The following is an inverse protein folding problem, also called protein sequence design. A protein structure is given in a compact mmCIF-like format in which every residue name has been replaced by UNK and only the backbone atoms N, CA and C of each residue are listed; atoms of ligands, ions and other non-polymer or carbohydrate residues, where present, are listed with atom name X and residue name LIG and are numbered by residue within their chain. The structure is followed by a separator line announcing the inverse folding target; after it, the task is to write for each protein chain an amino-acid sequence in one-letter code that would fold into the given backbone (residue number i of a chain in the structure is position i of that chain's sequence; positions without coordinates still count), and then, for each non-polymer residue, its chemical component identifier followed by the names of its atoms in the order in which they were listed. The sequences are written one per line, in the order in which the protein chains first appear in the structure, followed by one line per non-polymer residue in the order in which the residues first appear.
data_IF_110420415283
#
_entry.id   IF_110420415283
#
_cell.length_a   1.000
_cell.length_b   1.000
_cell.length_c   1.000
_cell.angle_alpha   90.00
_cell.angle_beta   90.00
_cell.angle_gamma   90.00
#
_symmetry.space_group_name_H-M   'P 1'
#
loop_
_entity.id
_entity.type
_entity.pdbx_description
1 polymer ?
#
# COMPACT_ATOMS: atom_id res chain seq x y z
N UNK A 1 -25.23 -89.46 -27.42
CA UNK A 1 -25.69 -87.96 -27.88
C UNK A 1 -25.61 -87.08 -27.04
N UNK A 2 -24.70 -86.18 -26.65
CA UNK A 2 -24.88 -85.09 -25.66
C UNK A 2 -25.03 -83.58 -26.71
N UNK A 3 -26.33 -83.28 -26.90
CA UNK A 3 -26.57 -81.79 -26.99
C UNK A 3 -27.13 -81.59 -25.64
N UNK A 4 -27.35 -79.96 -25.36
CA UNK A 4 -26.19 -79.26 -25.51
C UNK A 4 -26.62 -78.01 -24.61
N UNK A 5 -25.56 -77.37 -24.08
CA UNK A 5 -25.43 -76.13 -23.22
C UNK A 5 -24.52 -74.79 -23.73
N UNK A 6 -25.24 -74.67 -25.29
CA UNK A 6 -24.23 -73.08 -25.89
C UNK A 6 -25.12 -72.16 -25.73
N UNK A 7 -26.29 -72.08 -25.10
CA UNK A 7 -27.02 -70.67 -25.72
C UNK A 7 -26.74 -69.56 -24.25
N UNK A 8 -26.05 -70.31 -23.17
CA UNK A 8 -25.70 -69.53 -22.17
C UNK A 8 -24.55 -68.19 -22.28
N UNK A 9 -23.51 -68.81 -23.18
CA UNK A 9 -22.25 -68.16 -23.52
C UNK A 9 -22.15 -66.60 -24.17
N UNK A 10 -23.58 -66.62 -24.90
CA UNK A 10 -23.71 -65.43 -26.20
C UNK A 10 -24.16 -64.38 -25.31
N UNK A 11 -24.90 -64.99 -24.43
CA UNK A 11 -25.87 -63.25 -23.54
C UNK A 11 -24.71 -62.84 -22.75
N UNK A 12 -24.02 -63.25 -21.72
CA UNK A 12 -22.66 -62.45 -21.39
C UNK A 12 -21.71 -61.62 -21.80
N UNK A 13 -21.52 -62.40 -22.80
CA UNK A 13 -20.69 -61.35 -23.87
C UNK A 13 -21.06 -60.12 -24.37
N UNK A 14 -22.23 -59.84 -24.71
CA UNK A 14 -23.22 -58.60 -25.03
C UNK A 14 -23.39 -57.64 -24.06
N UNK A 15 -23.59 -57.99 -22.41
CA UNK A 15 -23.64 -57.20 -21.66
C UNK A 15 -22.05 -56.44 -20.66
N UNK A 16 -21.39 -57.89 -20.94
CA UNK A 16 -20.01 -57.12 -21.02
C UNK A 16 -19.12 -55.76 -21.77
N UNK A 17 -19.73 -56.63 -22.88
CA UNK A 17 -19.47 -55.42 -24.39
C UNK A 17 -19.75 -53.93 -23.85
N UNK A 18 -21.33 -53.97 -23.57
CA UNK A 18 -21.88 -52.64 -23.66
C UNK A 18 -21.11 -51.93 -21.86
N UNK A 19 -21.01 -52.67 -20.87
CA UNK A 19 -20.65 -52.22 -19.71
C UNK A 19 -19.08 -51.52 -19.84
N UNK A 20 -18.55 -52.50 -21.00
CA UNK A 20 -16.78 -51.78 -20.92
C UNK A 20 -17.28 -50.70 -22.16
N UNK A 21 -18.04 -50.41 -23.34
CA UNK A 21 -18.48 -49.28 -23.76
C UNK A 21 -18.77 -47.87 -22.84
N UNK A 22 -19.84 -48.25 -21.92
CA UNK A 22 -20.33 -47.54 -21.42
C UNK A 22 -19.21 -46.69 -20.56
N UNK A 23 -18.40 -48.16 -19.65
CA UNK A 23 -17.60 -47.21 -18.85
C UNK A 23 -16.12 -46.44 -19.56
N UNK A 24 -15.67 -47.00 -20.74
CA UNK A 24 -15.27 -45.92 -21.44
C UNK A 24 -15.53 -44.59 -21.80
N UNK A 25 -16.43 -44.76 -22.16
CA UNK A 25 -17.61 -43.10 -22.29
C UNK A 25 -17.41 -42.59 -21.34
N UNK A 26 -17.98 -42.75 -20.02
CA UNK A 26 -17.82 -42.08 -19.07
C UNK A 26 -16.20 -41.69 -18.50
N UNK A 27 -15.18 -42.33 -19.06
CA UNK A 27 -14.11 -42.30 -18.47
C UNK A 27 -13.49 -41.02 -19.83
N UNK A 28 -13.70 -41.29 -20.95
CA UNK A 28 -13.53 -40.14 -21.94
C UNK A 28 -14.13 -39.01 -21.72
N UNK A 29 -15.53 -39.16 -21.19
CA UNK A 29 -16.05 -37.32 -21.02
C UNK A 29 -15.66 -36.82 -19.74
N UNK A 30 -14.91 -37.38 -18.72
CA UNK A 30 -14.04 -37.25 -17.75
C UNK A 30 -12.43 -36.22 -18.11
N UNK A 31 -12.43 -36.99 -19.50
CA UNK A 31 -10.93 -36.02 -19.72
C UNK A 31 -10.95 -34.98 -20.36
N UNK A 32 -12.30 -34.65 -21.12
CA UNK A 32 -12.65 -33.43 -22.13
C UNK A 32 -12.89 -31.99 -20.71
N UNK A 33 -12.83 -32.22 -19.62
CA UNK A 33 -12.98 -31.09 -18.79
C UNK A 33 -12.24 -30.09 -19.55
N UNK A 34 -12.48 -29.00 -20.33
CA UNK A 34 -11.46 -28.09 -20.26
C UNK A 34 -10.64 -27.40 -18.66
N UNK A 35 -9.53 -27.91 -18.92
CA UNK A 35 -8.31 -27.32 -18.47
C UNK A 35 -8.64 -25.89 -18.62
N UNK A 36 -9.72 -24.99 -17.77
CA UNK A 36 -9.38 -23.43 -17.58
C UNK A 36 -8.07 -23.22 -16.85
N UNK A 37 -7.41 -22.65 -18.23
CA UNK A 37 -6.35 -22.70 -18.00
C UNK A 37 -6.58 -21.11 -17.65
N UNK A 38 -6.57 -20.26 -16.29
CA UNK A 38 -6.23 -19.17 -16.01
C UNK A 38 -5.60 -18.49 -16.43
N UNK A 39 -5.71 -17.57 -17.44
CA UNK A 39 -5.16 -16.53 -17.98
C UNK A 39 -4.99 -16.08 -17.17
N UNK A 40 -3.46 -15.74 -16.20
CA UNK A 40 -2.89 -14.55 -15.68
C UNK A 40 -2.63 -13.28 -15.87
N UNK A 41 -4.15 -12.75 -15.47
CA UNK A 41 -4.34 -11.36 -15.85
C UNK A 41 -2.90 -10.70 -15.75
N UNK A 42 -2.61 -10.09 -16.70
CA UNK A 42 -1.33 -9.39 -17.10
C UNK A 42 -1.17 -8.14 -16.40
N UNK A 43 -0.09 -8.26 -15.36
CA UNK A 43 0.06 -7.08 -14.44
C UNK A 43 0.09 -5.75 -15.39
N UNK A 44 -0.12 -4.88 -15.54
CA UNK A 44 0.35 -3.63 -16.38
C UNK A 44 0.93 -2.95 -14.98
N UNK A 45 1.94 -2.31 -15.70
CA UNK A 45 2.36 -1.42 -15.13
C UNK A 45 2.93 -0.21 -16.18
N UNK A 46 2.53 0.78 -15.29
CA UNK A 46 2.13 2.57 -16.31
C UNK A 46 3.24 3.24 -15.18
N UNK A 47 4.41 3.85 -15.72
CA UNK A 47 5.60 4.97 -14.73
C UNK A 47 4.51 6.53 -15.76
N UNK A 48 3.75 7.06 -14.88
CA UNK A 48 3.05 8.03 -15.29
C UNK A 48 3.44 9.88 -15.13
N UNK A 49 2.85 10.29 -16.38
CA UNK A 49 3.84 11.73 -16.58
C UNK A 49 3.11 12.59 -15.95
N UNK A 50 3.66 13.73 -15.54
CA UNK A 50 3.20 14.88 -14.92
C UNK A 50 2.13 15.60 -15.46
N UNK A 51 0.87 16.65 -15.43
CA UNK A 51 0.20 17.18 -16.08
C UNK A 51 0.82 18.49 -16.09
N UNK A 52 0.49 19.18 -16.90
CA UNK A 52 1.41 20.46 -16.61
C UNK A 52 0.62 22.19 -15.83
N UNK A 53 -0.35 21.43 -15.35
CA UNK A 53 -1.59 22.09 -14.64
C UNK A 53 -1.20 21.31 -12.77
N UNK A 54 0.17 20.54 -12.58
CA UNK A 54 0.41 19.94 -11.34
C UNK A 54 1.23 21.24 -10.38
N UNK A 55 0.77 21.21 -9.08
CA UNK A 55 1.24 22.07 -8.53
C UNK A 55 2.87 21.73 -8.26
N UNK A 56 3.21 20.34 -8.08
CA UNK A 56 4.57 19.90 -7.58
C UNK A 56 4.20 18.65 -8.70
N UNK A 57 5.76 18.52 -9.10
CA UNK A 57 6.24 17.70 -9.63
C UNK A 57 7.32 16.67 -8.89
N UNK A 58 6.13 15.40 -8.71
CA UNK A 58 6.97 14.27 -8.10
C UNK A 58 8.56 13.43 -8.36
N UNK A 59 8.73 12.53 -8.10
CA UNK A 59 10.18 12.38 -8.72
C UNK A 59 9.81 11.15 -9.66
N UNK A 60 8.69 10.57 -8.89
CA UNK A 60 7.92 9.22 -9.92
C UNK A 60 6.18 8.92 -9.60
N UNK A 61 6.03 8.72 -10.07
CA UNK A 61 4.54 8.43 -10.28
C UNK A 61 4.43 6.78 -10.51
N UNK A 62 4.17 5.75 -10.59
CA UNK A 62 3.29 4.35 -10.70
C UNK A 62 2.56 3.61 -10.92
N UNK A 63 1.71 3.50 -11.44
CA UNK A 63 0.74 2.87 -11.18
C UNK A 63 0.59 1.24 -11.65
N UNK A 64 0.03 0.57 -10.74
CA UNK A 64 0.31 -0.70 -11.02
C UNK A 64 -1.15 -1.56 -11.01
N UNK A 65 -1.89 -2.70 -12.14
CA UNK A 65 -2.73 -3.12 -11.60
C UNK A 65 -2.56 -4.53 -11.85
N UNK A 66 -3.17 -5.71 -11.57
CA UNK A 66 -3.29 -6.96 -11.15
C UNK A 66 -4.76 -7.53 -10.73
N UNK A 67 -4.34 -8.91 -10.82
CA UNK A 67 -5.83 -9.72 -10.96
C UNK A 67 -6.38 -9.27 -8.88
N UNK A 68 -5.42 -9.12 -8.09
CA UNK A 68 -5.46 -8.46 -6.65
C UNK A 68 -6.11 -6.84 -6.44
N UNK A 69 -5.65 -6.12 -7.49
CA UNK A 69 -6.50 -4.96 -7.12
C UNK A 69 -5.84 -4.04 -7.84
N UNK A 70 -5.63 -2.38 -7.33
CA UNK A 70 -4.95 -1.80 -7.87
C UNK A 70 -3.58 -0.45 -6.86
N UNK A 71 -2.84 -0.17 -7.41
CA UNK A 71 -1.77 0.41 -6.86
C UNK A 71 -1.29 1.55 -7.48
N UNK A 72 -0.89 2.66 -6.34
CA UNK A 72 0.12 3.80 -6.83
C UNK A 72 0.94 4.09 -5.91
N UNK A 73 2.45 4.08 -6.43
CA UNK A 73 3.18 4.28 -6.22
C UNK A 73 4.13 5.60 -6.65
N UNK A 74 3.95 6.89 -5.25
CA UNK A 74 4.49 7.96 -5.39
C UNK A 74 6.30 7.67 -4.72
N UNK A 75 6.65 8.86 -5.41
CA UNK A 75 8.35 8.88 -4.88
C UNK A 75 8.30 10.50 -5.13
N UNK A 76 9.05 11.16 -3.68
CA UNK A 76 9.41 12.34 -3.98
C UNK A 76 10.50 12.89 -2.63
N UNK A 77 10.69 14.32 -2.51
CA UNK A 77 11.83 14.52 -2.07
C UNK A 77 11.76 15.93 -1.28
N UNK A 78 11.81 16.17 0.07
CA UNK A 78 11.94 17.34 1.03
C UNK A 78 13.00 17.54 1.86
N UNK A 79 12.78 19.32 2.30
CA UNK A 79 13.88 19.25 3.44
C UNK A 79 12.85 19.20 4.36
N UNK A 80 13.75 18.41 5.74
CA UNK A 80 12.95 18.46 7.38
C UNK A 80 12.73 19.51 7.92
N UNK A 81 11.79 18.95 8.66
CA UNK A 81 11.54 20.73 9.68
C UNK A 81 11.01 21.47 8.82
N UNK A 82 10.19 21.61 7.49
CA UNK A 82 9.89 22.16 6.94
C UNK A 82 8.58 22.49 6.76
N UNK A 83 7.63 23.35 6.41
CA UNK A 83 6.28 24.15 6.65
C UNK A 83 5.54 22.72 5.83
N UNK A 84 4.43 22.46 6.65
CA UNK A 84 3.69 20.97 6.61
C UNK A 84 3.02 21.38 4.82
N UNK A 85 2.97 20.72 3.87
CA UNK A 85 2.43 20.26 2.89
C UNK A 85 1.50 19.23 2.36
N UNK A 86 0.18 19.79 2.38
CA UNK A 86 -0.54 18.44 1.51
C UNK A 86 -0.73 18.47 0.01
N UNK A 87 -1.20 17.63 -0.45
CA UNK A 87 -1.39 17.32 -1.98
C UNK A 87 -2.08 16.09 -2.26
N UNK A 88 -3.57 16.51 -2.81
CA UNK A 88 -4.30 15.58 -4.05
C UNK A 88 -3.89 15.25 -4.96
N UNK A 89 -3.93 13.52 -5.51
CA UNK A 89 -3.42 13.07 -6.38
C UNK A 89 -4.82 12.50 -7.30
N UNK A 90 -4.53 13.34 -8.69
CA UNK A 90 -5.40 12.60 -9.51
C UNK A 90 -4.71 11.65 -10.30
N UNK A 91 -5.21 10.73 -11.12
CA UNK A 91 -4.27 9.62 -11.66
C UNK A 91 -5.38 9.63 -12.70
N UNK A 92 -4.75 9.70 -14.02
CA UNK A 92 -5.08 9.44 -15.07
C UNK A 92 -4.82 7.80 -15.67
N UNK A 93 -5.17 6.53 -16.01
CA UNK A 93 -4.58 6.20 -16.49
C UNK A 93 -4.69 5.61 -17.87
N UNK A 94 -6.03 6.51 -18.23
CA UNK A 94 -6.15 5.96 -19.82
C UNK A 94 -4.93 7.28 -20.67
N UNK A 95 -4.55 8.28 -20.15
CA UNK A 95 -3.69 9.07 -20.36
C UNK A 95 -2.14 8.95 -19.85
N UNK A 96 -2.26 8.21 -19.16
CA UNK A 96 -0.68 7.68 -18.31
C UNK A 96 -0.71 9.23 -17.77
N UNK A 97 -1.35 9.63 -17.06
CA UNK A 97 -1.02 11.28 -16.67
C UNK A 97 -1.28 11.25 -15.05
N UNK A 98 -0.68 12.08 -14.46
CA UNK A 98 -0.93 12.26 -12.67
C UNK A 98 -1.22 14.17 -12.86
N UNK A 99 -2.01 14.53 -11.66
CA UNK A 99 -2.13 15.95 -11.51
C UNK A 99 -1.94 15.94 -10.11
N UNK A 100 -1.05 16.67 -9.30
CA UNK A 100 -1.01 17.15 -8.06
C UNK A 100 -1.77 18.41 -7.84
N UNK A 101 -2.83 18.71 -7.12
CA UNK A 101 -3.55 19.70 -6.47
C UNK A 101 -3.37 19.91 -5.04
N UNK A 102 -2.88 20.85 -4.79
CA UNK A 102 -2.74 21.63 -3.13
C UNK A 102 -3.69 21.73 -2.28
N UNK A 103 -3.88 21.27 -1.30
CA UNK A 103 -4.53 21.18 -0.51
C UNK A 103 -4.65 22.58 0.52
N UNK A 104 -5.36 23.42 0.65
CA UNK A 104 -5.80 24.24 1.57
C UNK A 104 -5.64 24.18 3.06
N UNK A 105 -4.89 24.52 3.86
CA UNK A 105 -4.43 23.90 5.06
C UNK A 105 -4.48 22.56 5.17
N UNK A 106 -3.25 22.12 5.63
CA UNK A 106 -3.09 20.45 5.93
C UNK A 106 -3.48 20.26 7.26
N UNK A 107 -4.43 19.70 7.40
CA UNK A 107 -4.86 19.46 9.04
C UNK A 107 -4.58 17.91 9.01
N UNK A 108 -3.62 18.11 9.62
CA UNK A 108 -2.75 16.65 10.34
C UNK A 108 -3.95 15.94 11.24
N UNK A 109 -4.29 14.96 9.99
CA UNK A 109 -5.16 13.98 11.08
C UNK A 109 -4.27 13.23 12.06
N UNK A 110 -4.48 13.15 13.11
CA UNK A 110 -3.99 12.50 14.07
C UNK A 110 -4.82 12.19 15.48
N UNK A 111 -5.05 11.29 15.91
CA UNK A 111 -5.66 10.73 17.04
C UNK A 111 -5.58 11.03 18.46
N UNK A 112 -4.37 11.73 18.31
CA UNK A 112 -3.94 12.45 19.54
C UNK A 112 -2.28 13.45 19.12
N UNK A 113 -3.01 14.94 19.27
CA UNK A 113 -1.06 15.71 19.03
C UNK A 113 -1.86 17.11 19.73
N UNK A 114 -1.66 16.52 21.44
CA UNK A 114 -0.92 17.40 22.02
C UNK A 114 0.58 17.44 21.69
N UNK A 115 0.65 18.39 20.66
CA UNK A 115 1.73 18.83 20.22
C UNK A 115 2.78 19.40 21.13
N UNK A 116 3.69 18.64 22.02
CA UNK A 116 4.29 18.90 23.04
C UNK A 116 5.18 19.29 22.21
N UNK A 117 5.67 20.60 21.83
CA UNK A 117 7.59 21.32 21.20
C UNK A 117 7.86 20.72 22.49
N UNK A 118 8.45 19.90 22.93
CA UNK A 118 9.40 19.15 23.90
C UNK A 118 10.35 19.91 23.04
N UNK A 119 11.12 20.85 22.91
CA UNK A 119 12.79 20.84 23.30
C UNK A 119 13.37 19.82 23.82
N UNK A 120 13.97 18.84 22.66
CA UNK A 120 14.74 17.86 23.35
C UNK A 120 16.09 18.55 23.94
N UNK A 121 16.06 18.74 25.64
CA UNK A 121 16.68 18.92 26.57
C UNK A 121 17.86 18.31 26.07
N UNK A 122 18.79 19.09 25.60
CA UNK A 122 20.47 18.17 25.11
C UNK A 122 20.67 17.64 26.83
N UNK A 123 21.38 16.29 26.09
CA UNK A 123 21.78 15.77 27.23
C UNK A 123 22.85 15.91 28.03
N UNK A 124 22.79 16.33 29.02
CA UNK A 124 23.77 16.98 30.42
C UNK A 124 25.20 15.85 30.18
N UNK A 125 25.93 15.96 29.16
CA UNK A 125 26.96 15.48 29.20
C UNK A 125 28.16 16.48 29.43
N UNK A 126 29.42 15.61 30.63
CA UNK A 126 30.24 16.37 31.42
C UNK A 126 31.14 16.97 30.66
N UNK A 127 31.69 18.06 30.44
CA UNK A 127 32.96 18.62 29.46
C UNK A 127 34.31 17.71 29.52
N UNK A 128 34.39 17.18 28.44
CA UNK A 128 35.79 17.06 27.84
C UNK A 128 36.02 17.97 26.56
N UNK A 129 36.95 18.60 26.13
CA UNK A 129 37.16 19.09 24.76
C UNK A 129 37.83 18.22 23.80
N UNK A 130 36.58 17.77 23.94
CA UNK A 130 37.03 17.16 21.71
C UNK A 130 36.05 18.08 20.99
N UNK A 131 36.87 18.33 19.93
CA UNK A 131 35.76 18.95 18.88
C UNK A 131 35.12 18.38 18.65
N UNK A 132 33.94 18.73 19.31
CA UNK A 132 32.50 17.84 18.98
C UNK A 132 32.01 17.95 18.10
N UNK A 133 31.82 17.28 16.84
CA UNK A 133 31.23 18.07 15.00
C UNK A 133 29.62 18.08 15.84
N UNK A 134 29.28 19.60 15.11
CA UNK A 134 27.95 19.71 15.58
C UNK A 134 26.84 19.25 15.32
N UNK A 135 25.86 18.50 16.52
CA UNK A 135 24.95 17.86 16.23
C UNK A 135 23.52 18.42 15.62
N UNK A 136 23.49 17.96 14.40
CA UNK A 136 21.64 18.92 14.21
C UNK A 136 20.82 17.78 14.37
N UNK A 137 19.65 18.09 14.83
CA UNK A 137 18.34 17.04 15.22
C UNK A 137 17.16 17.74 13.85
N UNK A 138 16.67 16.44 12.95
CA UNK A 138 15.56 16.95 12.16
C UNK A 138 14.72 15.77 12.26
N UNK A 139 13.18 15.98 11.82
CA UNK A 139 12.11 15.32 11.87
C UNK A 139 11.66 15.53 10.64
N UNK A 140 11.16 14.01 10.02
CA UNK A 140 10.24 13.96 8.94
C UNK A 140 9.32 13.44 9.39
N UNK A 141 8.31 13.73 8.57
CA UNK A 141 6.77 13.01 8.42
C UNK A 141 6.54 12.87 7.07
N UNK A 142 5.54 11.49 6.48
CA UNK A 142 4.95 11.51 5.83
C UNK A 142 3.49 11.23 6.05
N UNK A 143 2.49 11.82 5.75
CA UNK A 143 1.10 11.17 5.65
C UNK A 143 0.55 10.81 4.51
N UNK A 144 0.01 9.38 4.66
CA UNK A 144 -1.13 9.42 3.83
C UNK A 144 -2.46 9.02 4.10
N UNK A 145 -3.30 9.63 3.13
CA UNK A 145 -4.73 9.61 3.16
C UNK A 145 -5.54 9.18 2.19
N UNK A 146 -6.64 8.59 2.37
CA UNK A 146 -7.44 8.19 1.65
C UNK A 146 -8.90 8.58 1.76
N UNK A 147 -9.43 9.12 0.93
CA UNK A 147 -10.41 9.99 0.56
C UNK A 147 -11.84 9.67 -0.15
N UNK A 148 -12.50 10.00 0.00
CA UNK A 148 -14.13 9.63 -1.17
C UNK A 148 -14.14 10.79 -1.72
N UNK A 149 -14.61 11.15 -3.23
CA UNK A 149 -15.15 11.48 -4.49
C UNK A 149 -15.70 13.43 -3.55
N UNK A 150 -15.73 13.47 -2.53
CA UNK A 150 -16.12 14.85 -1.96
C UNK A 150 -15.54 15.58 -1.33
N UNK A 151 -13.80 14.44 -1.13
CA UNK A 151 -12.63 14.86 -0.50
C UNK A 151 -13.35 14.66 0.88
N UNK A 152 -13.80 13.46 1.64
CA UNK A 152 -14.20 13.95 3.16
C UNK A 152 -12.82 11.97 3.28
N UNK A 153 -12.05 12.56 4.07
CA UNK A 153 -11.00 11.58 4.71
C UNK A 153 -11.54 10.20 5.35
N UNK A 154 -10.92 9.64 4.74
CA UNK A 154 -11.47 7.93 5.34
C UNK A 154 -10.98 7.13 6.52
N UNK A 155 -9.25 7.24 5.89
CA UNK A 155 -8.61 6.32 6.56
C UNK A 155 -7.11 7.16 6.30
N UNK A 156 -6.28 7.21 7.53
CA UNK A 156 -4.89 7.46 7.33
C UNK A 156 -3.39 6.28 8.19
N UNK A 157 -2.49 6.90 7.30
CA UNK A 157 -1.53 6.40 8.10
C UNK A 157 -0.04 7.05 8.02
N UNK A 158 0.27 7.96 9.07
CA UNK A 158 1.14 8.59 9.47
C UNK A 158 2.70 8.32 9.46
N UNK A 159 3.63 7.82 9.31
CA UNK A 159 5.25 7.68 9.46
C UNK A 159 5.95 8.82 10.14
N UNK A 160 6.62 9.16 11.17
CA UNK A 160 7.70 9.87 11.86
C UNK A 160 8.74 9.23 11.99
N UNK A 161 9.55 9.91 11.90
CA UNK A 161 11.48 9.87 12.12
C UNK A 161 12.01 11.02 12.51
N UNK A 162 12.89 11.07 13.84
CA UNK A 162 13.80 11.79 14.82
C UNK A 162 15.05 11.38 14.27
N UNK A 163 16.09 11.91 13.54
CA UNK A 163 17.52 11.67 13.72
C UNK A 163 18.33 12.61 13.76
N UNK A 164 19.84 12.24 13.98
CA UNK A 164 20.84 13.29 14.22
C UNK A 164 21.62 13.23 13.24
N UNK A 165 22.40 14.35 12.58
CA UNK A 165 22.98 14.39 12.21
C UNK A 165 24.46 14.71 12.45
N UNK A 166 25.94 14.46 12.33
CA UNK A 166 26.78 14.56 12.84
C UNK A 166 27.51 15.07 11.78
N UNK A 167 27.40 15.16 10.65
CA UNK A 167 27.83 15.93 8.93
C UNK A 167 28.56 14.75 8.48
N UNK A 168 28.88 14.00 9.17
CA UNK A 168 29.55 12.15 8.65
C UNK A 168 28.19 11.08 8.08
N UNK A 169 27.80 11.18 9.55
CA UNK A 169 27.06 10.05 9.79
C UNK A 169 25.47 11.04 10.48
N UNK A 170 24.70 10.03 10.68
CA UNK A 170 23.31 10.22 10.50
C UNK A 170 23.07 8.46 11.96
N UNK A 171 22.66 9.59 13.30
CA UNK A 171 21.82 8.68 14.65
C UNK A 171 20.51 8.40 14.42
N UNK A 172 19.41 7.12 13.97
CA UNK A 172 18.50 7.54 15.11
C UNK A 172 18.50 7.74 16.04
N UNK A 173 16.90 8.57 16.48
CA UNK A 173 16.47 8.95 17.76
C UNK A 173 15.24 8.47 18.27
N UNK A 174 14.14 8.54 16.94
CA UNK A 174 13.02 8.37 17.29
C UNK A 174 12.08 7.80 15.62
N UNK A 175 11.27 6.94 16.56
CA UNK A 175 9.96 6.60 14.86
C UNK A 175 8.73 6.56 15.56
N UNK A 176 7.54 6.86 14.39
CA UNK A 176 6.68 6.44 15.17
C UNK A 176 5.27 6.33 13.89
N UNK A 177 4.35 5.59 14.09
CA UNK A 177 3.74 5.11 13.26
C UNK A 177 2.28 5.11 13.52
N UNK A 178 1.18 6.14 13.31
CA UNK A 178 -0.06 6.61 13.45
C UNK A 178 -1.07 6.40 12.42
N UNK A 179 -2.04 6.16 12.96
CA UNK A 179 -3.22 5.36 12.06
C UNK A 179 -4.72 5.76 12.67
N UNK A 180 -5.37 6.21 11.45
CA UNK A 180 -6.67 6.80 12.21
C UNK A 180 -7.78 6.37 10.85
N UNK A 181 -8.86 5.83 11.24
CA UNK A 181 -10.08 5.85 10.70
C UNK A 181 -11.59 6.40 10.80
N UNK A 182 -12.02 6.87 9.88
CA UNK A 182 -13.45 7.29 9.71
C UNK A 182 -14.49 6.23 10.06
N UNK A 183 -15.12 6.61 11.40
CA UNK A 183 -16.03 5.72 12.05
C UNK A 183 -17.12 6.08 12.96
N UNK A 184 -18.79 6.52 12.56
CA UNK A 184 -18.66 6.53 11.45
C UNK A 184 -18.33 7.53 10.09
N UNK A 185 -18.07 7.71 9.09
CA UNK A 185 -17.66 8.38 8.44
C UNK A 185 -19.22 9.51 8.31
N UNK A 186 -18.95 10.81 7.91
CA UNK A 186 -19.93 12.02 7.30
C UNK A 186 -21.08 11.05 6.82
N UNK A 187 -20.91 10.37 5.92
CA UNK A 187 -21.99 9.50 5.29
C UNK A 187 -21.99 8.11 5.79
N UNK A 188 -21.79 8.16 7.04
CA UNK A 188 -22.72 6.84 7.85
C UNK A 188 -21.44 5.63 7.24
N UNK A 189 -20.70 5.64 6.53
CA UNK A 189 -19.84 4.10 6.43
C UNK A 189 -18.51 4.08 7.86
N UNK A 190 -18.03 2.99 7.61
CA UNK A 190 -17.45 2.73 8.79
C UNK A 190 -16.32 1.89 8.37
N UNK A 191 -15.07 2.79 8.60
CA UNK A 191 -13.57 2.43 8.45
C UNK A 191 -13.45 1.45 9.56
N UNK A 192 -12.49 -0.05 9.33
CA UNK A 192 -11.46 -0.13 10.16
C UNK A 192 -10.37 -0.34 9.96
N UNK A 193 -9.47 -0.26 11.05
CA UNK A 193 -7.72 -0.88 10.72
C UNK A 193 -7.83 -2.51 11.57
N UNK A 194 -7.25 -3.15 9.93
CA UNK A 194 -7.49 -4.75 9.81
C UNK A 194 -6.08 -4.99 10.58
N UNK A 195 -4.83 -4.05 10.08
CA UNK A 195 -3.47 -4.01 10.70
C UNK A 195 -2.32 -3.03 10.64
N UNK A 196 -1.52 -3.22 11.86
CA UNK A 196 -0.54 -1.86 11.37
C UNK A 196 1.08 -2.73 11.85
N UNK A 197 1.90 -2.02 10.83
CA UNK A 197 3.19 -2.55 11.04
C UNK A 197 4.31 -1.27 11.09
N UNK A 198 5.15 -0.83 12.42
CA UNK A 198 6.49 -0.02 12.14
C UNK A 198 7.40 -0.93 12.27
N UNK A 199 8.63 -1.11 11.07
CA UNK A 199 9.55 -1.68 11.02
C UNK A 199 11.06 -0.96 11.66
N UNK A 200 11.63 -1.88 12.07
CA UNK A 200 12.87 -1.35 12.67
C UNK A 200 13.77 -0.29 11.70
N UNK A 201 14.57 0.68 12.15
CA UNK A 201 15.52 1.29 11.18
C UNK A 201 16.37 1.04 10.93
N UNK A 202 16.90 1.22 9.58
CA UNK A 202 17.60 0.46 8.91
C UNK A 202 18.86 2.13 8.57
N UNK A 203 20.06 2.03 8.95
CA UNK A 203 21.35 2.36 8.94
C UNK A 203 22.27 1.26 7.66
N UNK A 204 22.44 2.11 6.42
CA UNK A 204 23.22 1.82 5.76
C UNK A 204 24.14 2.72 4.80
N UNK A 205 25.47 2.42 3.71
CA UNK A 205 26.27 3.42 3.62
C UNK A 205 27.06 3.81 4.99
N UNK A 206 28.07 3.07 5.61
CA UNK A 206 28.15 3.68 6.63
C UNK A 206 27.71 4.57 7.49
N UNK A 207 26.97 4.57 7.90
CA UNK A 207 25.52 5.32 8.52
C UNK A 207 25.23 6.67 8.31
N UNK A 208 25.65 7.01 6.45
CA UNK A 208 25.09 7.57 5.96
C UNK A 208 24.05 7.91 5.10
N UNK A 209 22.89 6.53 5.41
CA UNK A 209 21.49 6.63 4.78
C UNK A 209 20.68 6.08 6.28
N UNK A 210 19.83 7.09 6.40
CA UNK A 210 18.63 6.08 7.81
C UNK A 210 17.34 5.94 6.56
N UNK A 211 16.89 4.55 6.66
CA UNK A 211 15.84 4.37 6.51
C UNK A 211 14.38 3.90 8.07
N UNK A 212 13.34 4.54 7.27
CA UNK A 212 12.50 3.79 8.25
C UNK A 212 11.00 3.92 7.65
N UNK A 213 10.25 2.91 7.78
CA UNK A 213 9.39 2.51 7.11
C UNK A 213 8.03 2.25 7.80
N UNK A 214 6.87 1.65 7.34
CA UNK A 214 6.11 1.49 7.54
C UNK A 214 5.06 1.65 7.15
N UNK A 215 3.40 0.72 7.20
CA UNK A 215 2.52 0.18 6.58
C UNK A 215 1.39 0.03 7.64
N UNK A 216 0.02 0.26 7.32
CA UNK A 216 -1.61 0.12 7.48
C UNK A 216 -2.12 -0.84 6.47
N UNK A 217 -2.93 -1.63 7.24
CA UNK A 217 -4.33 -2.25 6.19
C UNK A 217 -5.32 -1.73 6.96
N UNK A 218 -6.79 -1.32 6.03
CA UNK A 218 -8.10 -0.91 6.12
C UNK A 218 -9.07 -1.42 6.02
N UNK A 219 -9.88 -2.03 5.90
CA UNK A 219 -11.07 -2.14 5.48
C UNK A 219 -12.28 -1.36 5.51
N UNK A 220 -13.26 -1.76 4.33
CA UNK A 220 -14.75 -1.21 5.05
C UNK A 220 -16.04 -2.09 4.54
N UNK A 221 -16.94 -2.61 5.24
CA UNK A 221 -18.36 -3.56 4.30
C UNK A 221 -19.28 -2.52 3.93
N UNK A 222 -19.77 -1.77 4.45
CA UNK A 222 -20.80 -0.30 3.51
C UNK A 222 -20.88 0.37 2.97
N UNK A 223 -19.48 0.52 2.10
CA UNK A 223 -18.91 1.16 1.25
C UNK A 223 -19.95 1.40 0.09
N UNK A 224 -20.78 1.79 0.16
CA UNK A 224 -21.91 2.40 -0.81
C UNK A 224 -22.79 0.53 -0.84
N UNK A 225 -22.57 -0.51 -0.37
CA UNK A 225 -22.94 -1.70 -0.27
C UNK A 225 -22.55 -2.40 0.56
N UNK A 226 -23.37 -3.26 1.68
CA UNK A 226 -23.66 -4.17 2.19
C UNK A 226 -22.57 -5.04 2.40
N UNK A 227 -22.63 -6.15 1.55
CA UNK A 227 -23.02 -7.15 0.87
C UNK A 227 -20.93 -7.50 0.53
N UNK A 228 -20.15 -6.70 0.37
CA UNK A 228 -18.75 -6.25 -0.28
C UNK A 228 -17.82 -5.61 0.53
N UNK A 229 -16.88 -5.79 0.73
CA UNK A 229 -15.76 -5.30 1.14
C UNK A 229 -14.66 -4.40 0.59
N UNK A 230 -14.67 -3.50 0.87
CA UNK A 230 -13.70 -2.42 0.01
C UNK A 230 -12.29 -2.42 1.27
N UNK A 231 -11.37 -2.41 0.65
CA UNK A 231 -9.70 -2.49 1.10
C UNK A 231 -9.07 -1.18 0.71
N UNK A 232 -7.91 -0.92 1.67
CA UNK A 232 -6.79 -0.16 1.56
C UNK A 232 -5.60 -0.05 2.19
N UNK A 233 -4.73 -0.22 1.43
CA UNK A 233 -3.57 -0.17 2.02
C UNK A 233 -2.63 0.66 1.94
N UNK A 234 -1.78 1.08 2.76
CA UNK A 234 -0.47 2.23 2.82
C UNK A 234 0.81 1.38 3.39
N UNK A 235 1.59 1.46 2.36
CA UNK A 235 2.92 1.62 3.07
C UNK A 235 3.73 2.69 2.40
N UNK A 236 4.45 3.17 3.59
CA UNK A 236 5.66 4.44 3.30
C UNK A 236 6.89 4.27 3.97
N UNK A 237 7.66 4.69 3.48
CA UNK A 237 9.00 4.82 3.86
C UNK A 237 9.48 6.06 3.77
N UNK A 238 10.55 6.68 4.70
CA UNK A 238 11.19 8.05 5.02
C UNK A 238 13.00 7.48 4.74
N UNK A 239 13.70 7.47 4.13
CA UNK A 239 15.25 7.54 3.73
C UNK A 239 15.62 9.07 3.94
N UNK A 240 16.63 8.83 4.74
CA UNK A 240 17.27 10.28 5.38
C UNK A 240 18.29 10.77 4.66
N UNK A 241 19.12 12.05 4.96
CA UNK A 241 20.91 12.18 4.60
C UNK A 241 21.44 13.18 5.22
N UNK A 242 22.81 13.40 5.34
CA UNK A 242 23.56 14.48 5.43
C UNK A 242 23.22 15.78 5.25
N UNK A 243 22.10 16.08 4.67
CA UNK A 243 21.96 17.88 4.68
C UNK A 243 20.53 18.20 4.63
N UNK A 244 20.56 18.10 5.78
CA UNK A 244 18.88 18.01 6.24
C UNK A 244 17.66 17.87 5.28
N UNK A 245 17.72 17.04 3.87
CA UNK A 245 16.92 16.55 3.30
C UNK A 245 16.40 14.86 3.93
N UNK A 246 15.47 14.34 2.58
CA UNK A 246 14.91 12.74 3.08
C UNK A 246 14.18 12.94 1.59
N UNK A 247 14.08 11.76 1.10
CA UNK A 247 13.34 11.16 0.34
C UNK A 247 12.09 10.20 0.48
N UNK A 248 10.94 10.25 0.20
CA UNK A 248 9.77 9.32 0.56
C UNK A 248 9.45 8.36 -0.37
N UNK A 249 8.86 7.79 0.09
CA UNK A 249 7.66 6.48 -1.11
C UNK A 249 6.56 6.55 -0.27
N UNK A 250 5.56 6.60 -1.22
CA UNK A 250 3.85 6.20 -0.60
C UNK A 250 3.90 5.09 -1.48
N UNK A 251 2.99 4.14 -1.06
CA UNK A 251 2.39 3.41 -2.11
C UNK A 251 0.99 2.78 -1.33
N UNK A 252 0.22 3.24 -2.19
CA UNK A 252 -1.25 3.22 -1.71
C UNK A 252 -2.23 2.04 -2.91
N UNK A 253 -1.91 0.65 -2.14
CA UNK A 253 -3.22 -0.25 -2.83
C UNK A 253 -4.48 -0.09 -2.47
N UNK A 254 -4.87 -0.53 -3.17
CA UNK A 254 -6.58 -0.81 -3.45
C UNK A 254 -7.38 -1.48 -3.66
N UNK A 255 -8.12 -2.53 -3.36
CA UNK A 255 -9.65 -3.33 -4.30
C UNK A 255 -10.39 -3.24 -3.51
N UNK A 256 -11.21 -4.64 -3.98
CA UNK A 256 -12.86 -4.84 -3.03
C UNK A 256 -13.91 -3.93 -3.96
N UNK A 257 -14.93 -3.71 -3.49
CA UNK A 257 -16.12 -2.63 -3.81
C UNK A 257 -15.40 -1.06 -4.30
N UNK A 258 -16.29 -0.96 -5.22
CA UNK A 258 -16.26 0.36 -5.45
C UNK A 258 -14.64 1.45 -5.28
N UNK A 259 -13.49 0.97 -5.16
CA UNK A 259 -12.38 1.45 -4.83
C UNK A 259 -11.93 2.05 -5.66
N UNK A 260 -12.09 2.48 -6.98
CA UNK A 260 -12.37 3.18 -7.81
C UNK A 260 -12.83 4.42 -7.56
N UNK A 261 -13.41 4.55 -6.74
CA UNK A 261 -14.19 6.17 -5.69
C UNK A 261 -13.53 6.97 -4.88
N UNK A 262 -12.43 6.09 -4.54
CA UNK A 262 -11.52 6.04 -3.35
C UNK A 262 -10.40 7.15 -4.00
N UNK A 263 -9.79 8.22 -3.47
CA UNK A 263 -8.79 8.93 -4.08
C UNK A 263 -7.59 9.21 -2.46
N UNK A 264 -6.64 9.77 -3.26
CA UNK A 264 -5.12 9.66 -2.52
C UNK A 264 -4.79 11.04 -2.43
N UNK A 265 -4.80 11.32 -0.70
CA UNK A 265 -3.99 12.99 -0.58
C UNK A 265 -2.59 12.34 -0.02
N UNK A 266 -1.34 13.16 0.24
CA UNK A 266 -0.12 12.77 0.60
C UNK A 266 0.11 14.20 1.22
N UNK A 267 0.59 14.13 2.53
CA UNK A 267 1.29 14.71 3.02
C UNK A 267 2.54 14.85 3.86
N UNK A 268 3.13 15.67 3.59
CA UNK A 268 4.95 16.47 4.28
C UNK A 268 4.83 17.23 4.98
N UNK A 269 6.23 17.03 5.74
CA UNK A 269 6.92 18.10 6.01
C UNK A 269 8.50 18.72 5.89
#
# INVERSE_FOLDING_TARGET
MRMGNVFGQLLGMRERFAFRVILFLIIFSLILIPVASAKEKEKKVKVLKPESSSEIILDSVTYTENEYGQNVRIIGSRVANGIPEGYHIQINVEKGTYKTVKKENPVLLTSDESLSTAKLSEPSYVNNSFETLSTTYWTAWVQTVTDDPVGEDLVSTKLRLTWADYGTTIGFISNELTTWTAFPSSFGTHWYLDNKTLFDPYLYYENQKLDQQGSARYYNYDFMNTALRTDVGHWIKITTFNNETYSYVVDWGRDGEYWWLLDLDVYTN
#
